data_IF_362569419484
#
_entry.id   IF_362569419484
#
_cell.length_a   1.000
_cell.length_b   1.000
_cell.length_c   1.000
_cell.angle_alpha   90.00
_cell.angle_beta   90.00
_cell.angle_gamma   90.00
#
_symmetry.space_group_name_H-M   'P 1'
#
loop_
_entity.id
_entity.type
_entity.pdbx_description
1 polymer ?
#
# COMPACT_ATOMS: atom_id res chain seq x y z
N UNK A 1 -20.23 2.60 -5.36
CA UNK A 1 -18.97 1.49 -5.59
C UNK A 1 -19.25 0.05 -6.07
N UNK A 2 -20.48 -0.55 -5.65
CA UNK A 2 -20.41 -2.17 -6.21
C UNK A 2 -21.09 -1.88 -7.49
N UNK A 3 -21.86 -0.98 -8.30
CA UNK A 3 -22.32 -0.56 -9.42
C UNK A 3 -21.05 -0.07 -10.55
N UNK A 4 -20.13 0.73 -9.77
CA UNK A 4 -18.59 1.16 -10.19
C UNK A 4 -17.60 -0.33 -10.68
N UNK A 5 -17.18 -1.19 -9.49
CA UNK A 5 -17.03 -2.13 -9.99
C UNK A 5 -17.33 -3.01 -10.53
N UNK A 6 -19.04 -3.26 -10.92
CA UNK A 6 -19.30 -4.17 -11.62
C UNK A 6 -19.13 -3.58 -13.84
N UNK A 7 -19.09 -2.32 -13.48
CA UNK A 7 -18.90 -1.82 -14.72
C UNK A 7 -17.09 -2.11 -15.16
N UNK A 8 -16.48 -2.04 -14.66
CA UNK A 8 -14.88 -2.43 -14.34
C UNK A 8 -14.91 -4.37 -14.65
N UNK A 9 -15.64 -5.07 -14.13
CA UNK A 9 -15.79 -6.52 -14.06
C UNK A 9 -16.01 -6.45 -15.40
N UNK A 10 -16.76 -5.92 -16.54
CA UNK A 10 -17.31 -5.68 -17.78
C UNK A 10 -16.21 -5.65 -18.86
N UNK A 11 -15.14 -4.60 -18.05
CA UNK A 11 -13.75 -4.60 -19.20
C UNK A 11 -13.05 -5.57 -19.34
N UNK A 12 -12.70 -5.91 -20.99
CA UNK A 12 -11.89 -6.57 -21.20
C UNK A 12 -10.38 -5.96 -21.47
N UNK A 13 -9.06 -6.79 -20.83
CA UNK A 13 -7.83 -6.04 -20.38
C UNK A 13 -6.85 -7.23 -20.83
N UNK A 14 -5.85 -7.45 -20.86
CA UNK A 14 -4.75 -8.19 -20.79
C UNK A 14 -3.97 -8.87 -19.83
N UNK A 15 -4.72 -8.03 -18.50
CA UNK A 15 -4.18 -8.41 -17.16
C UNK A 15 -4.90 -8.29 -16.45
N UNK A 16 -5.99 -8.71 -16.81
CA UNK A 16 -7.61 -9.23 -16.01
C UNK A 16 -7.23 -9.94 -14.74
N UNK A 17 -8.21 -10.20 -13.49
CA UNK A 17 -7.86 -10.61 -12.21
C UNK A 17 -8.95 -10.64 -11.91
N UNK A 18 -9.90 -11.94 -11.74
CA UNK A 18 -11.20 -12.11 -11.10
C UNK A 18 -11.26 -11.87 -9.92
N UNK A 19 -12.21 -10.75 -9.56
CA UNK A 19 -12.83 -10.41 -7.80
C UNK A 19 -14.06 -11.36 -8.15
N UNK A 20 -14.54 -11.15 -6.58
CA UNK A 20 -15.94 -11.46 -6.53
C UNK A 20 -16.64 -10.10 -6.86
N UNK A 21 -17.62 -9.79 -6.97
CA UNK A 21 -18.57 -8.95 -7.22
C UNK A 21 -19.13 -8.72 -6.21
N UNK A 22 -18.97 -7.66 -5.84
CA UNK A 22 -19.73 -6.61 -4.53
C UNK A 22 -21.01 -6.17 -4.43
N UNK A 23 -21.94 -6.67 -3.63
CA UNK A 23 -23.38 -6.70 -3.83
C UNK A 23 -23.76 -5.69 -2.96
N UNK A 24 -23.25 -4.09 -2.69
CA UNK A 24 -23.45 -2.98 -1.59
C UNK A 24 -23.71 -3.48 -0.12
N UNK A 25 -23.88 -5.02 0.50
CA UNK A 25 -24.12 -5.26 1.39
C UNK A 25 -22.79 -5.62 2.26
N UNK A 26 -22.67 -5.06 3.56
CA UNK A 26 -21.64 -5.01 4.42
C UNK A 26 -20.98 -6.33 4.73
N UNK A 27 -21.67 -7.40 4.58
CA UNK A 27 -21.09 -8.41 4.68
C UNK A 27 -20.72 -9.40 3.34
N UNK A 28 -20.78 -8.74 2.22
CA UNK A 28 -20.18 -8.92 0.80
C UNK A 28 -18.80 -8.32 0.91
N UNK A 29 -18.62 -7.02 1.49
CA UNK A 29 -17.43 -6.42 1.76
C UNK A 29 -16.44 -7.24 2.87
N UNK A 30 -17.07 -8.02 3.96
CA UNK A 30 -16.36 -8.93 4.12
C UNK A 30 -15.95 -10.10 3.83
N UNK A 31 -16.24 -10.47 2.47
CA UNK A 31 -16.00 -11.76 2.21
C UNK A 31 -15.42 -11.16 0.62
N UNK A 32 -15.20 -10.24 0.44
CA UNK A 32 -14.24 -10.12 -0.42
C UNK A 32 -13.10 -9.31 -0.19
N UNK A 33 -12.74 -9.18 1.20
CA UNK A 33 -12.04 -8.48 1.83
C UNK A 33 -10.70 -9.62 1.64
N UNK A 34 -10.16 -10.61 2.20
CA UNK A 34 -9.43 -11.35 1.89
C UNK A 34 -8.65 -11.22 0.37
N UNK A 35 -9.37 -11.13 -0.47
CA UNK A 35 -9.06 -11.30 -2.16
C UNK A 35 -8.73 -9.54 -2.00
N UNK A 36 -9.69 -8.90 -1.88
CA UNK A 36 -8.99 -7.74 -2.03
C UNK A 36 -7.17 -7.10 -1.68
N UNK A 37 -7.37 -7.68 -0.15
CA UNK A 37 -5.90 -7.57 0.27
C UNK A 37 -4.55 -8.39 -0.50
N UNK A 38 -5.23 -9.28 -0.54
CA UNK A 38 -4.00 -10.19 -1.67
C UNK A 38 -3.92 -9.62 -2.83
N UNK A 39 -5.10 -8.66 -3.53
CA UNK A 39 -4.93 -7.95 -4.82
C UNK A 39 -4.20 -6.93 -4.72
N UNK A 40 -3.90 -6.08 -3.63
CA UNK A 40 -2.85 -5.03 -3.58
C UNK A 40 -1.85 -5.01 -2.84
N UNK A 41 -1.97 -5.89 -1.76
CA UNK A 41 -0.57 -6.05 -1.06
C UNK A 41 0.50 -7.13 -1.85
N UNK A 42 -0.14 -8.49 -2.68
CA UNK A 42 0.95 -9.17 -2.78
C UNK A 42 0.70 -9.64 -4.80
N UNK A 43 -0.52 -9.08 -5.44
CA UNK A 43 0.26 -8.94 -6.53
C UNK A 43 0.59 -7.54 -7.38
N UNK A 44 1.57 -7.78 -8.64
CA UNK A 44 1.58 -8.63 -9.24
C UNK A 44 2.34 -9.84 -8.57
N UNK A 45 2.54 -11.08 -8.78
CA UNK A 45 3.07 -11.95 -8.80
C UNK A 45 3.94 -11.98 -9.83
N UNK A 46 5.56 -12.60 -9.47
CA UNK A 46 6.27 -13.08 -10.49
C UNK A 46 6.21 -14.09 -11.37
N UNK A 47 5.18 -15.02 -10.97
CA UNK A 47 4.54 -15.86 -11.72
C UNK A 47 3.68 -15.35 -13.07
N UNK A 48 3.06 -14.25 -12.78
CA UNK A 48 1.60 -13.48 -13.52
C UNK A 48 2.35 -12.40 -14.36
N UNK A 49 3.81 -11.91 -14.09
CA UNK A 49 4.54 -10.74 -15.21
C UNK A 49 4.78 -11.26 -16.71
N UNK A 50 3.51 -11.44 -17.42
CA UNK A 50 3.51 -11.45 -18.88
C UNK A 50 4.58 -10.52 -19.98
N UNK A 51 4.67 -9.26 -18.98
CA UNK A 51 5.86 -8.55 -19.47
C UNK A 51 7.29 -7.80 -18.42
N UNK A 52 8.10 -7.30 -18.91
CA UNK A 52 9.06 -7.08 -18.13
C UNK A 52 8.48 -5.88 -16.62
N UNK A 53 7.82 -5.17 -17.30
CA UNK A 53 7.45 -4.47 -16.28
C UNK A 53 6.54 -4.47 -15.26
N UNK A 54 6.00 -5.75 -15.88
CA UNK A 54 5.18 -6.24 -14.50
C UNK A 54 6.25 -7.03 -13.30
N UNK A 55 7.37 -7.29 -13.84
CA UNK A 55 8.46 -8.11 -13.07
C UNK A 55 8.88 -6.95 -12.24
N UNK A 56 9.58 -6.15 -12.87
CA UNK A 56 10.07 -4.81 -11.86
C UNK A 56 8.88 -4.51 -11.06
N UNK A 57 7.45 -4.31 -11.44
CA UNK A 57 6.50 -4.24 -10.31
C UNK A 57 6.49 -5.07 -9.42
N UNK A 58 6.25 -6.13 -9.43
CA UNK A 58 6.68 -7.20 -8.40
C UNK A 58 7.66 -7.48 -7.45
N UNK A 59 8.73 -7.09 -8.49
CA UNK A 59 10.25 -6.90 -7.09
C UNK A 59 9.50 -5.57 -6.41
N UNK A 60 9.60 -4.39 -6.86
CA UNK A 60 8.48 -3.12 -6.11
C UNK A 60 8.04 -4.02 -5.04
N UNK A 61 6.79 -4.86 -5.43
CA UNK A 61 6.42 -4.83 -4.16
C UNK A 61 6.62 -5.76 -2.97
N UNK A 62 7.95 -6.70 -3.38
CA UNK A 62 8.35 -7.54 -2.50
C UNK A 62 9.29 -6.52 -1.82
N UNK A 63 10.43 -5.56 -2.05
CA UNK A 63 10.58 -4.50 -1.85
C UNK A 63 10.15 -3.61 -0.27
N UNK A 64 8.41 -3.63 -0.76
CA UNK A 64 7.64 -2.71 0.06
C UNK A 64 7.37 -3.58 0.63
N UNK A 65 6.82 -4.65 0.83
CA UNK A 65 6.77 -5.74 2.06
C UNK A 65 7.36 -5.65 3.19
N UNK A 66 9.00 -6.61 2.36
CA UNK A 66 10.27 -6.54 3.31
C UNK A 66 10.70 -5.63 4.08
N UNK A 67 9.87 -3.94 3.69
CA UNK A 67 10.52 -2.80 4.59
C UNK A 67 9.48 -2.85 5.46
N UNK A 68 8.13 -3.35 5.40
CA UNK A 68 7.08 -3.01 6.50
C UNK A 68 7.25 -4.11 7.08
N UNK A 69 7.75 -5.39 6.78
CA UNK A 69 7.73 -6.15 8.04
C UNK A 69 9.34 -6.09 8.94
N UNK A 70 10.22 -5.82 8.00
CA UNK A 70 11.22 -4.96 9.23
C UNK A 70 11.15 -3.97 9.99
N UNK A 71 10.11 -3.00 9.71
CA UNK A 71 9.53 -2.14 10.09
C UNK A 71 8.63 -2.79 11.56
N UNK A 72 7.90 -3.50 11.13
CA UNK A 72 6.93 -4.31 11.91
C UNK A 72 7.64 -4.89 13.11
N UNK A 73 8.72 -5.54 12.76
CA UNK A 73 9.51 -6.32 13.80
C UNK A 73 10.79 -5.14 14.27
N UNK A 74 11.03 -3.91 13.98
CA UNK A 74 11.58 -2.99 14.39
C UNK A 74 10.56 -2.21 15.66
N UNK A 75 9.56 -2.35 15.29
CA UNK A 75 8.52 -1.34 16.08
C UNK A 75 7.98 -2.55 16.95
N UNK A 76 8.63 -3.71 17.73
CA UNK A 76 8.01 -4.06 19.23
C UNK A 76 7.64 -3.51 20.11
N UNK A 77 7.25 -1.98 19.88
CA UNK A 77 6.55 -0.97 21.07
C UNK A 77 6.03 -0.23 20.34
N UNK A 78 4.49 -0.89 19.91
CA UNK A 78 3.20 -0.30 19.53
C UNK A 78 3.45 1.28 20.24
N UNK A 79 3.65 1.43 21.15
CA UNK A 79 3.54 2.57 21.89
C UNK A 79 4.12 4.15 20.97
N UNK A 80 5.25 3.88 20.24
CA UNK A 80 5.66 4.75 19.24
C UNK A 80 5.29 5.07 18.24
N UNK A 81 4.05 4.72 17.90
CA UNK A 81 3.15 5.07 17.02
C UNK A 81 1.98 5.74 17.68
N UNK A 82 1.58 5.46 18.54
CA UNK A 82 -0.13 5.57 18.75
C UNK A 82 0.61 7.42 19.40
N UNK A 83 1.93 7.52 19.87
CA UNK A 83 1.98 8.66 20.30
C UNK A 83 2.91 9.90 19.48
N UNK A 84 2.57 9.16 18.29
CA UNK A 84 2.48 10.12 16.77
C UNK A 84 1.26 10.45 16.28
N UNK A 85 0.15 11.33 16.39
CA UNK A 85 -0.97 11.35 15.84
C UNK A 85 -0.58 11.23 13.90
N UNK A 86 0.10 11.83 13.66
CA UNK A 86 0.55 12.01 12.41
C UNK A 86 1.09 10.60 11.30
N UNK A 87 1.38 9.99 12.53
CA UNK A 87 1.80 8.93 12.05
C UNK A 87 0.54 7.60 12.10
N UNK A 88 -0.05 8.07 12.85
CA UNK A 88 -1.38 7.17 12.59
C UNK A 88 -2.48 7.56 11.58
N UNK A 89 -2.53 9.32 11.28
CA UNK A 89 -3.25 9.61 9.89
C UNK A 89 -2.55 8.55 8.66
N UNK A 90 -1.30 8.67 8.52
CA UNK A 90 -0.35 8.62 7.43
C UNK A 90 -0.58 6.98 7.02
N UNK A 91 -0.72 6.10 8.07
CA UNK A 91 -0.56 4.71 7.60
C UNK A 91 -2.27 4.58 7.99
N UNK A 92 -3.25 4.85 8.63
CA UNK A 92 -4.97 4.85 8.59
C UNK A 92 -5.15 4.78 6.55
N UNK A 93 -4.85 6.63 5.92
CA UNK A 93 -4.74 7.01 4.87
C UNK A 93 -4.19 6.25 3.99
N UNK A 94 -3.14 5.39 4.20
CA UNK A 94 -2.45 4.27 3.17
C UNK A 94 -3.82 2.89 2.70
N UNK A 95 -4.00 1.91 4.46
CA UNK A 95 -4.47 1.29 4.50
C UNK A 95 -6.02 1.10 3.87
N UNK A 96 -6.35 2.56 4.02
CA UNK A 96 -7.76 2.69 3.48
C UNK A 96 -8.04 3.05 1.99
N UNK A 97 -6.81 3.56 1.88
CA UNK A 97 -6.99 3.66 -0.11
C UNK A 97 -6.14 2.54 -0.76
N UNK A 98 -5.88 1.51 -0.22
CA UNK A 98 -5.07 0.24 -0.47
C UNK A 98 -6.18 -0.28 -0.53
N UNK A 99 -7.08 -0.65 0.65
CA UNK A 99 -8.68 -1.65 0.37
C UNK A 99 -8.89 -0.89 -0.74
N UNK A 100 -9.39 0.08 -0.90
CA UNK A 100 -10.22 1.34 -1.72
C UNK A 100 -9.88 0.90 -3.36
N UNK A 101 -8.47 0.63 -3.63
CA UNK A 101 -7.73 0.01 -5.03
C UNK A 101 -8.09 -1.57 -4.90
N UNK A 102 -7.88 -2.40 -3.85
CA UNK A 102 -7.97 -3.46 -4.18
C UNK A 102 -9.45 -4.15 -4.38
N UNK A 103 -10.49 -3.25 -3.68
CA UNK A 103 -11.69 -3.72 -4.22
C UNK A 103 -12.51 -3.48 -5.76
N UNK A 104 -11.87 -2.10 -6.12
CA UNK A 104 -12.16 -1.45 -7.07
C UNK A 104 -11.55 -1.78 -8.51
N UNK A 105 -10.03 -2.03 -8.68
CA UNK A 105 -9.79 -2.11 -9.70
C UNK A 105 -9.41 -3.55 -10.35
N UNK A 106 -9.43 -4.22 -11.29
CA UNK A 106 -9.36 -5.72 -11.45
C UNK A 106 -8.08 -5.93 -12.48
N UNK A 107 -7.14 -4.54 -12.60
CA UNK A 107 -6.52 -4.87 -13.93
C UNK A 107 -4.79 -4.76 -12.81
N UNK A 108 -3.97 -5.70 -13.04
CA UNK A 108 -2.38 -5.68 -12.30
C UNK A 108 -1.73 -4.50 -12.72
N UNK A 109 -1.55 -3.77 -14.35
CA UNK A 109 -0.79 -2.62 -14.61
C UNK A 109 -1.35 -1.52 -13.73
N UNK A 110 -2.85 -1.21 -13.44
CA UNK A 110 -3.85 -0.62 -13.19
C UNK A 110 -3.36 -0.20 -11.57
N UNK A 111 -3.45 -1.50 -11.00
CA UNK A 111 -3.13 -1.59 -9.41
C UNK A 111 -2.01 -1.04 -9.15
N UNK A 112 -0.66 -1.28 -9.50
CA UNK A 112 0.93 -0.52 -9.62
C UNK A 112 0.72 0.89 -9.61
N UNK A 113 0.00 1.29 -10.53
CA UNK A 113 0.03 2.71 -11.23
C UNK A 113 -0.02 3.77 -10.14
N UNK A 114 -1.68 2.71 -9.41
CA UNK A 114 -2.68 3.59 -8.21
C UNK A 114 -1.53 3.52 -7.10
N UNK A 115 -1.34 2.35 -6.95
CA UNK A 115 -1.00 1.73 -5.47
C UNK A 115 0.49 2.83 -5.38
N UNK A 116 1.10 2.85 -6.39
CA UNK A 116 2.30 4.01 -6.15
C UNK A 116 2.69 5.40 -5.11
N UNK A 117 1.33 5.85 -5.55
CA UNK A 117 0.96 7.00 -4.29
C UNK A 117 1.08 6.82 -3.11
N UNK A 118 0.55 6.39 -2.75
CA UNK A 118 -0.08 5.24 -1.70
C UNK A 118 0.96 4.71 -0.88
N UNK A 119 2.04 3.91 -1.50
CA UNK A 119 3.11 3.18 -1.17
C UNK A 119 4.20 4.05 -0.98
N UNK A 120 4.09 5.35 -1.51
CA UNK A 120 5.28 6.48 -0.74
C UNK A 120 4.68 7.30 0.65
N UNK A 121 3.44 7.39 0.92
CA UNK A 121 3.14 7.93 1.84
C UNK A 121 2.98 6.95 3.17
N UNK A 122 3.23 5.49 2.77
CA UNK A 122 3.41 4.68 3.53
C UNK A 122 4.80 4.23 4.11
N UNK A 123 5.68 4.63 3.05
CA UNK A 123 7.26 4.77 3.66
C UNK A 123 7.74 5.62 4.07
N UNK A 124 6.88 6.91 4.20
CA UNK A 124 7.35 8.35 5.23
C UNK A 124 7.70 7.84 6.42
N UNK A 125 6.37 7.28 7.10
CA UNK A 125 6.59 6.83 8.70
C UNK A 125 7.87 6.06 8.65
N UNK A 126 8.35 4.90 7.68
CA UNK A 126 9.51 4.56 8.24
C UNK A 126 11.07 5.00 7.61
N UNK A 127 10.64 6.24 7.11
CA UNK A 127 11.86 7.41 7.00
C UNK A 127 12.07 7.89 8.16
N UNK A 128 10.99 8.44 8.85
CA UNK A 128 10.95 8.98 10.14
C UNK A 128 11.26 8.44 11.35
N UNK A 129 11.10 7.27 11.37
CA UNK A 129 11.63 6.24 11.96
C UNK A 129 13.48 5.35 12.18
N UNK A 130 13.40 5.31 11.30
CA UNK A 130 14.61 4.59 10.57
C UNK A 130 15.61 5.96 10.61
N UNK A 131 15.33 7.32 10.88
CA UNK A 131 16.01 8.78 11.48
C UNK A 131 16.35 8.36 13.10
N UNK A 132 17.00 8.46 12.96
CA UNK A 132 17.60 8.49 14.69
C UNK A 132 18.03 9.70 15.05
N UNK A 133 16.54 10.48 15.63
CA UNK A 133 16.40 12.04 15.82
C UNK A 133 17.60 12.65 16.30
N UNK A 134 18.79 12.07 16.51
CA UNK A 134 20.10 12.86 16.11
C UNK A 134 20.79 12.81 15.29
N UNK A 135 20.54 12.32 13.75
CA UNK A 135 20.60 12.95 12.69
C UNK A 135 20.10 13.90 12.09
N UNK A 136 18.97 14.00 11.70
CA UNK A 136 17.97 15.01 10.80
C UNK A 136 18.23 16.63 12.10
N UNK A 137 18.14 16.45 13.23
CA UNK A 137 18.86 17.49 14.33
C UNK A 137 20.02 18.00 14.08
N UNK A 138 21.11 17.01 14.32
CA UNK A 138 22.62 17.60 13.81
C UNK A 138 22.93 18.13 12.28
N UNK A 139 21.63 17.62 11.68
CA UNK A 139 21.98 18.10 10.02
C UNK A 139 21.46 19.73 9.91
N UNK A 140 20.18 19.54 10.32
CA UNK A 140 19.45 21.04 10.85
C UNK A 140 20.09 22.06 11.51
N UNK A 141 20.91 21.61 12.69
CA UNK A 141 21.94 22.31 13.60
C UNK A 141 23.35 22.52 12.72
N UNK A 142 23.95 22.06 11.50
CA UNK A 142 24.99 22.32 10.86
C UNK A 142 24.53 22.85 9.93
N UNK A 143 23.49 23.63 9.11
CA UNK A 143 22.95 24.08 8.48
C UNK A 143 21.98 25.18 8.55
N UNK A 144 21.13 24.98 9.10
CA UNK A 144 19.81 26.36 9.68
C UNK A 144 20.37 27.17 10.84
N UNK A 145 21.86 26.83 11.79
CA UNK A 145 22.26 27.66 12.72
C UNK A 145 20.82 28.38 13.15
N UNK A 146 19.74 27.55 13.73
CA UNK A 146 18.67 28.24 14.63
C UNK A 146 19.84 28.29 16.49
N UNK A 147 19.84 29.44 16.45
CA UNK A 147 20.00 30.20 17.98
C UNK A 147 18.96 29.35 19.09
#
# INVERSE_FOLDING_TARGET
MADRQEAFLTLEGGSFMPLPALKGTLASYIHALPAAVNHVFMRPYLTEAKSPLLIFAALETLLVIIAVGCLLLYLKKIKTITNHPLLMLLLSLSIINYLIIGYTVPFAGAIVRYRVFFEVILLIPILIMCDNKNHLEKWLNKYLRLY
#
